data_IF_255515062448
#
_entry.id   IF_255515062448
#
_cell.length_a   1.000
_cell.length_b   1.000
_cell.length_c   1.000
_cell.angle_alpha   90.00
_cell.angle_beta   90.00
_cell.angle_gamma   90.00
#
_symmetry.space_group_name_H-M   'P 1'
#
loop_
_entity.id
_entity.type
_entity.pdbx_description
1 polymer ?
#
# COMPACT_ATOMS: atom_id res chain seq x y z
N UNK A 1 18.12 -14.05 12.94
CA UNK A 1 18.42 -12.43 12.24
C UNK A 1 17.22 -12.45 11.64
N UNK A 2 16.75 -10.77 11.49
CA UNK A 2 15.67 -10.31 11.43
C UNK A 2 15.43 -10.24 9.98
N UNK A 3 14.41 -10.02 9.57
CA UNK A 3 14.41 -9.93 8.30
C UNK A 3 15.42 -8.95 7.50
N UNK A 4 15.75 -8.60 6.60
CA UNK A 4 16.53 -7.57 5.65
C UNK A 4 15.40 -6.99 4.78
N UNK A 5 14.91 -5.71 4.92
CA UNK A 5 14.40 -5.02 4.06
C UNK A 5 15.11 -4.03 3.65
N UNK A 6 15.03 -3.78 1.89
CA UNK A 6 15.45 -2.57 1.33
C UNK A 6 14.73 -2.42 0.27
N UNK A 7 14.69 -0.79 0.66
CA UNK A 7 13.82 0.31 -0.43
C UNK A 7 14.13 0.50 -0.92
N UNK A 8 13.78 1.26 -2.82
CA UNK A 8 14.30 1.82 -3.51
C UNK A 8 13.50 3.05 -4.09
N UNK A 9 13.32 4.39 -3.80
CA UNK A 9 12.35 5.15 -4.27
C UNK A 9 12.20 5.15 -6.46
N UNK A 10 10.96 5.18 -6.27
CA UNK A 10 10.72 5.23 -7.85
C UNK A 10 11.63 6.03 -8.65
N UNK A 11 12.43 6.47 -9.96
CA UNK A 11 12.75 7.71 -10.33
C UNK A 11 12.01 8.42 -10.82
N UNK A 12 12.32 9.65 -11.09
CA UNK A 12 11.34 11.06 -11.52
C UNK A 12 10.39 10.70 -12.46
N UNK A 13 10.55 9.41 -13.94
CA UNK A 13 10.11 9.17 -14.77
C UNK A 13 8.58 8.64 -14.25
N UNK A 14 8.89 7.71 -12.97
CA UNK A 14 7.90 6.44 -12.66
C UNK A 14 7.12 7.02 -11.07
N UNK A 15 7.89 8.28 -10.37
CA UNK A 15 7.01 9.01 -9.87
C UNK A 15 5.69 9.48 -9.15
N UNK A 16 5.17 9.94 -10.07
CA UNK A 16 3.86 9.50 -10.53
C UNK A 16 3.03 8.55 -10.42
N UNK A 17 2.96 7.35 -10.46
CA UNK A 17 2.42 6.18 -10.32
C UNK A 17 2.85 5.12 -9.42
N UNK A 18 4.14 5.42 -9.23
CA UNK A 18 5.03 4.12 -8.09
C UNK A 18 5.93 4.88 -7.20
N UNK A 19 5.22 4.43 -5.99
CA UNK A 19 6.28 5.14 -4.49
C UNK A 19 7.45 4.02 -4.52
N UNK A 20 8.08 2.73 -4.22
CA UNK A 20 9.21 2.11 -4.46
C UNK A 20 8.66 1.16 -5.15
N UNK A 21 10.35 0.50 -5.08
CA UNK A 21 10.42 -0.95 -5.74
C UNK A 21 11.10 -1.46 -4.28
N UNK A 22 10.89 -2.85 -3.46
CA UNK A 22 11.32 -3.42 -2.05
C UNK A 22 11.56 -4.54 -2.66
N UNK A 23 12.36 -4.92 -1.66
CA UNK A 23 12.77 -6.44 -1.29
C UNK A 23 12.51 -6.51 -0.03
N UNK A 24 12.16 -8.27 0.29
CA UNK A 24 11.89 -8.65 1.72
C UNK A 24 13.17 -9.98 1.61
N UNK A 25 13.64 -10.36 2.16
CA UNK A 25 14.73 -11.54 2.22
C UNK A 25 15.52 -11.97 3.79
N UNK A 26 15.80 -13.25 4.05
CA UNK A 26 16.51 -13.57 4.76
C UNK A 26 18.29 -14.31 4.23
N UNK A 27 18.95 -14.49 5.02
CA UNK A 27 20.04 -15.40 5.17
C UNK A 27 20.09 -16.87 5.75
N UNK A 28 19.57 -17.06 6.74
CA UNK A 28 18.92 -18.44 6.67
C UNK A 28 17.01 -18.51 7.48
N UNK A 29 17.00 -19.68 6.27
CA UNK A 29 15.80 -20.29 6.62
C UNK A 29 15.63 -20.81 8.17
N UNK A 30 13.87 -19.97 8.50
CA UNK A 30 13.38 -20.79 9.92
C UNK A 30 12.30 -21.53 9.75
N UNK A 31 12.36 -22.01 10.58
CA UNK A 31 11.32 -23.31 11.08
C UNK A 31 10.00 -23.06 11.35
N UNK A 32 9.90 -21.86 12.04
CA UNK A 32 8.61 -20.86 12.38
C UNK A 32 8.86 -19.16 12.57
N UNK A 33 8.10 -18.82 11.64
CA UNK A 33 7.88 -17.51 11.97
C UNK A 33 6.54 -16.93 12.42
N UNK A 34 6.52 -15.64 13.43
CA UNK A 34 5.00 -15.35 14.09
C UNK A 34 3.70 -14.87 12.69
N UNK A 35 3.00 -14.54 13.29
CA UNK A 35 2.04 -14.12 12.18
C UNK A 35 2.34 -12.09 12.21
N UNK A 36 2.65 -11.68 10.94
CA UNK A 36 2.66 -10.10 11.07
C UNK A 36 1.31 -9.93 10.63
N UNK A 37 1.01 -8.74 10.72
CA UNK A 37 -0.35 -7.56 10.85
C UNK A 37 0.49 -6.60 9.45
N UNK A 38 -0.42 -7.00 8.06
CA UNK A 38 -0.08 -5.75 7.25
C UNK A 38 -1.70 -5.00 7.32
N UNK A 39 -1.32 -3.15 7.34
CA UNK A 39 -2.30 -2.52 7.67
C UNK A 39 -3.00 -1.92 6.42
N UNK A 40 -3.71 -1.25 6.15
CA UNK A 40 -4.15 -0.54 5.08
C UNK A 40 -3.55 0.95 4.65
N UNK A 41 -3.04 0.77 4.13
CA UNK A 41 -1.86 2.39 3.48
C UNK A 41 -2.65 2.68 2.20
N UNK A 42 -3.45 2.36 1.34
CA UNK A 42 -3.67 3.07 0.52
C UNK A 42 -3.29 2.86 -0.61
N UNK A 43 -2.42 2.06 -1.03
CA UNK A 43 -1.53 1.56 -2.01
C UNK A 43 -1.78 -0.21 -2.38
N UNK A 44 -1.99 -0.17 -3.37
CA UNK A 44 -1.49 -1.63 -3.96
C UNK A 44 0.06 -1.86 -4.12
N UNK A 45 -0.04 -3.37 -4.52
CA UNK A 45 1.20 -3.56 -4.79
C UNK A 45 1.48 -5.25 -5.46
N UNK A 46 2.45 -4.71 -6.69
CA UNK A 46 2.78 -6.07 -7.36
C UNK A 46 3.94 -7.18 -6.26
N UNK A 47 3.15 -8.31 -5.82
CA UNK A 47 4.01 -9.32 -5.23
C UNK A 47 4.73 -10.32 -5.50
N UNK A 48 5.92 -10.63 -5.53
CA UNK A 48 6.67 -11.89 -6.45
C UNK A 48 7.30 -12.47 -5.44
N UNK A 49 6.83 -13.41 -5.19
CA UNK A 49 7.57 -14.53 -4.51
C UNK A 49 8.71 -15.01 -5.14
N UNK A 50 10.00 -15.11 -5.17
CA UNK A 50 10.90 -15.91 -5.36
C UNK A 50 11.88 -17.01 -4.50
N UNK A 51 11.95 -17.01 -3.34
CA UNK A 51 11.97 -17.95 -2.52
C UNK A 51 10.44 -19.18 -1.98
N UNK A 52 10.30 -19.58 -1.36
CA UNK A 52 8.82 -20.07 -0.66
C UNK A 52 7.69 -19.19 -0.65
N UNK A 53 6.52 -19.15 -0.52
CA UNK A 53 5.16 -18.35 -0.35
C UNK A 53 4.98 -18.13 0.90
N UNK A 54 4.01 -16.96 1.16
CA UNK A 54 3.62 -16.57 2.03
C UNK A 54 2.19 -17.10 2.18
N UNK A 55 1.94 -17.14 3.49
CA UNK A 55 0.63 -17.81 4.38
C UNK A 55 0.24 -16.58 4.25
N UNK A 56 -1.56 -16.38 3.91
CA UNK A 56 -2.61 -15.55 4.57
C UNK A 56 -4.06 -15.93 5.10
N UNK A 57 -3.97 -15.70 6.00
CA UNK A 57 -5.23 -16.08 7.24
C UNK A 57 -6.24 -15.63 6.55
N UNK A 58 -7.13 -16.35 5.99
CA UNK A 58 -8.74 -16.33 5.39
C UNK A 58 -9.44 -17.38 6.05
N UNK A 59 -10.23 -16.42 6.38
CA UNK A 59 -11.67 -17.12 7.30
C UNK A 59 -10.90 -18.25 7.88
N UNK A 60 -10.06 -17.89 8.81
CA UNK A 60 -9.85 -18.73 9.92
C UNK A 60 -8.22 -19.51 9.28
N UNK A 61 -7.94 -20.25 7.86
CA UNK A 61 -7.44 -20.68 7.96
C UNK A 61 -6.21 -19.75 7.29
N UNK A 62 -5.11 -20.62 7.32
CA UNK A 62 -4.00 -20.35 6.58
C UNK A 62 -3.83 -20.79 4.76
N UNK A 63 -4.00 -19.85 3.98
CA UNK A 63 -3.86 -20.13 2.54
C UNK A 63 -2.56 -19.40 2.01
N UNK A 64 -1.93 -20.62 1.49
CA UNK A 64 -0.21 -20.04 0.40
C UNK A 64 -0.91 -18.86 -0.28
N UNK A 65 -0.17 -17.94 -0.80
CA UNK A 65 -0.42 -17.32 -1.47
C UNK A 65 0.01 -17.27 -3.38
N UNK A 66 -0.34 -16.74 -3.94
CA UNK A 66 0.22 -16.94 -5.02
C UNK A 66 1.47 -16.51 -5.32
N UNK A 67 2.41 -17.25 -6.34
CA UNK A 67 3.70 -17.25 -6.73
C UNK A 67 3.69 -15.35 -7.14
N UNK A 68 3.25 -15.10 -7.92
CA UNK A 68 3.28 -13.24 -7.90
C UNK A 68 1.57 -13.06 -8.67
N UNK A 69 1.16 -11.71 -8.03
CA UNK A 69 -0.02 -10.84 -7.88
C UNK A 69 -0.22 -9.95 -7.36
N UNK A 70 -0.92 -9.41 -7.62
CA UNK A 70 -1.24 -7.99 -7.31
C UNK A 70 -1.98 -8.08 -5.88
N UNK A 71 -1.77 -7.35 -4.65
CA UNK A 71 -2.43 -7.32 -3.71
C UNK A 71 -2.76 -5.98 -4.07
N UNK A 72 -4.35 -6.03 -4.18
CA UNK A 72 -5.22 -5.10 -4.20
C UNK A 72 -5.37 -4.34 -2.96
N UNK A 73 -5.99 -2.92 -3.26
CA UNK A 73 -5.64 -1.87 -2.20
C UNK A 73 -6.82 -2.25 -0.65
N UNK A 74 -5.49 -2.66 0.28
CA UNK A 74 -6.21 -3.04 1.69
C UNK A 74 -7.17 -2.19 2.37
N UNK A 75 -8.06 -2.50 2.68
CA UNK A 75 -9.71 -2.17 3.49
C UNK A 75 -9.60 -2.31 4.67
N UNK A 76 -9.04 -3.32 5.34
CA UNK A 76 -8.50 -4.18 6.59
C UNK A 76 -7.34 -4.76 6.46
N UNK A 77 -6.66 -5.23 7.41
CA UNK A 77 -5.64 -5.66 8.25
C UNK A 77 -5.68 -6.91 7.06
N UNK A 78 -4.54 -7.22 6.85
CA UNK A 78 -4.63 -8.54 6.11
C UNK A 78 -3.19 -9.11 7.18
N UNK A 79 -3.82 -10.65 7.82
CA UNK A 79 -3.06 -11.32 8.42
C UNK A 79 -1.93 -12.14 7.60
N UNK A 80 -0.27 -11.96 7.75
CA UNK A 80 0.22 -12.99 6.81
C UNK A 80 1.80 -13.88 7.76
N UNK A 81 1.48 -14.69 7.32
CA UNK A 81 3.13 -15.93 7.55
C UNK A 81 3.76 -15.34 6.86
N UNK A 82 5.01 -15.01 7.50
CA UNK A 82 6.64 -15.89 6.51
C UNK A 82 6.82 -17.11 6.40
N UNK A 83 7.14 -17.25 5.23
CA UNK A 83 7.78 -18.78 5.30
C UNK A 83 9.43 -19.15 5.55
N UNK A 84 9.46 -20.30 5.99
CA UNK A 84 11.11 -20.21 6.05
C UNK A 84 11.86 -19.89 5.36
N UNK A 85 11.96 -19.65 3.93
CA UNK A 85 12.89 -19.15 3.63
C UNK A 85 12.25 -18.28 2.62
N UNK A 86 12.41 -16.66 2.81
CA UNK A 86 11.78 -15.14 2.40
C UNK A 86 12.91 -14.39 1.26
N UNK A 87 11.96 -14.56 -0.05
CA UNK A 87 12.66 -14.04 -0.74
C UNK A 87 11.76 -13.42 -1.82
N UNK A 88 11.06 -12.04 -1.49
CA UNK A 88 10.22 -11.27 -2.11
C UNK A 88 10.00 -9.65 -2.40
N UNK A 89 10.08 -9.81 -3.91
CA UNK A 89 10.06 -8.30 -4.14
C UNK A 89 8.74 -7.72 -4.25
N UNK A 90 8.70 -6.69 -4.07
CA UNK A 90 7.69 -5.81 -4.43
C UNK A 90 7.53 -4.53 -5.35
N UNK A 91 6.50 -4.28 -6.01
CA UNK A 91 6.62 -2.78 -6.40
C UNK A 91 5.00 -2.34 -5.34
N UNK A 92 5.13 -1.17 -5.41
CA UNK A 92 4.38 -0.13 -4.87
C UNK A 92 3.83 0.61 -5.04
N UNK A 93 2.69 1.11 -5.93
CA UNK A 93 1.91 1.26 -6.69
C UNK A 93 1.29 2.94 -5.65
N UNK A 94 1.24 3.98 -6.54
CA UNK A 94 0.82 5.40 -5.92
C UNK A 94 -1.25 4.89 -6.09
N UNK A 95 -1.91 5.74 -5.28
CA UNK A 95 -3.25 5.58 -5.84
C UNK A 95 -3.09 6.18 -7.34
N UNK A 96 -4.13 4.86 -7.91
CA UNK A 96 -4.32 5.48 -9.41
C UNK A 96 -2.70 4.82 -10.46
N UNK A 97 -1.87 4.40 -9.99
CA UNK A 97 -0.59 4.38 -10.59
C UNK A 97 -0.58 3.23 -11.52
N UNK A 98 -1.68 2.22 -10.86
CA UNK A 98 -1.60 0.49 -11.76
C UNK A 98 -2.83 1.04 -13.09
N UNK A 99 -3.68 2.02 -13.18
CA UNK A 99 -4.12 2.58 -14.08
C UNK A 99 -3.78 3.53 -14.54
N UNK A 100 -2.47 4.08 -14.60
CA UNK A 100 -1.86 5.09 -15.65
C UNK A 100 -1.03 4.54 -16.39
N UNK A 101 -0.75 3.73 -15.38
CA UNK A 101 0.88 2.82 -16.07
C UNK A 101 0.28 1.84 -16.59
N UNK A 102 -0.80 0.65 -16.83
CA UNK A 102 -1.39 -0.17 -17.37
C UNK A 102 -2.70 -0.70 -17.94
N UNK A 103 -3.43 0.57 -17.74
CA UNK A 103 -5.01 0.90 -18.21
C UNK A 103 -5.67 -0.15 -17.67
N UNK A 104 -5.05 -0.83 -16.38
CA UNK A 104 -5.68 -1.56 -15.68
C UNK A 104 -7.01 -0.80 -14.73
N UNK A 105 -7.91 -0.93 -14.52
CA UNK A 105 -8.96 -0.44 -13.91
C UNK A 105 -9.24 -1.45 -12.35
N UNK A 106 -8.88 -0.77 -10.94
CA UNK A 106 -8.70 -1.57 -10.12
C UNK A 106 -10.27 -1.87 -9.29
N UNK A 107 -11.11 -1.91 -9.98
CA UNK A 107 -12.83 -2.23 -9.38
C UNK A 107 -12.97 -3.50 -8.81
N UNK A 108 -13.06 -3.47 -7.48
CA UNK A 108 -13.59 -4.83 -6.90
C UNK A 108 -12.07 -5.29 -6.82
N UNK A 109 -10.88 -4.85 -6.89
CA UNK A 109 -9.55 -5.48 -6.01
C UNK A 109 -9.36 -5.50 -4.61
N UNK A 110 -10.11 -4.65 -4.03
CA UNK A 110 -10.22 -4.51 -2.81
C UNK A 110 -10.02 -5.76 -1.81
N UNK A 111 -9.04 -5.76 -1.22
CA UNK A 111 -8.72 -7.11 -0.20
C UNK A 111 -8.23 -8.50 -0.56
N UNK A 112 -8.43 -7.98 -2.16
CA UNK A 112 -7.89 -9.65 -2.90
C UNK A 112 -6.64 -9.62 -3.54
N UNK A 113 -6.34 -11.14 -3.76
CA UNK A 113 -4.65 -11.53 -4.12
C UNK A 113 -5.44 -11.67 -5.65
N UNK A 114 -5.36 -10.93 -6.66
CA UNK A 114 -5.52 -10.48 -7.93
C UNK A 114 -4.56 -10.89 -8.86
N UNK A 115 -5.19 -12.46 -9.77
CA UNK A 115 -4.44 -12.96 -10.69
C UNK A 115 -3.93 -11.91 -11.48
N UNK A 116 -2.58 -11.78 -11.90
CA UNK A 116 -1.58 -10.99 -13.13
C UNK A 116 -2.76 -11.00 -14.17
N UNK A 117 -3.04 -12.12 -14.47
CA UNK A 117 -3.71 -12.53 -15.91
C UNK A 117 -5.03 -11.79 -16.10
N UNK A 118 -5.63 -11.50 -15.09
CA UNK A 118 -6.94 -10.38 -14.76
C UNK A 118 -7.03 -9.37 -15.11
N UNK A 119 -5.36 -8.69 -15.04
CA UNK A 119 -5.23 -6.93 -14.91
C UNK A 119 -4.67 -7.08 -16.33
N UNK A 120 -3.57 -7.45 -16.37
CA UNK A 120 -2.33 -6.59 -17.53
C UNK A 120 -1.90 -7.68 -18.10
N UNK A 121 -1.42 -8.18 -19.59
CA UNK A 121 -0.05 -8.53 -19.77
C UNK A 121 1.39 -8.22 -19.31
N UNK A 122 1.61 -6.97 -19.69
CA UNK A 122 3.00 -6.28 -19.32
C UNK A 122 2.55 -6.45 -17.55
N UNK A 123 2.02 -6.90 -16.77
CA UNK A 123 1.83 -6.75 -15.15
C UNK A 123 2.62 -8.41 -15.10
N UNK A 124 2.77 -9.39 -16.04
CA UNK A 124 2.90 -10.22 -16.26
C UNK A 124 4.37 -10.38 -16.58
N UNK A 125 4.91 -10.20 -17.93
CA UNK A 125 5.74 -9.62 -18.09
C UNK A 125 6.83 -8.84 -17.14
N UNK A 126 6.70 -7.68 -16.03
CA UNK A 126 7.04 -7.54 -15.25
C UNK A 126 7.85 -8.58 -14.33
N UNK A 127 6.43 -9.05 -13.59
CA UNK A 127 6.37 -10.45 -12.47
C UNK A 127 7.84 -11.39 -13.28
N UNK A 128 7.55 -11.84 -14.49
CA UNK A 128 8.61 -12.51 -14.75
C UNK A 128 10.16 -12.13 -14.95
N UNK A 129 10.79 -10.91 -15.20
CA UNK A 129 11.60 -10.09 -15.40
C UNK A 129 12.38 -10.51 -13.95
N UNK A 130 11.22 -9.82 -12.99
CA UNK A 130 11.49 -9.99 -11.42
C UNK A 130 11.93 -11.20 -10.93
N UNK A 131 11.19 -12.35 -11.39
CA UNK A 131 11.52 -13.62 -10.97
C UNK A 131 12.74 -14.29 -11.90
N UNK A 132 13.24 -13.98 -12.99
CA UNK A 132 14.17 -14.22 -13.86
C UNK A 132 15.69 -13.63 -13.18
N UNK A 133 15.76 -12.68 -12.30
CA UNK A 133 16.99 -12.34 -12.07
C UNK A 133 18.07 -12.97 -10.86
N UNK A 134 18.94 -12.74 -10.30
CA UNK A 134 19.69 -13.49 -9.92
C UNK A 134 19.86 -13.71 -8.50
N UNK A 135 19.46 -12.17 -8.02
CA UNK A 135 19.12 -12.33 -6.51
C UNK A 135 18.17 -10.85 -6.22
N UNK A 136 18.59 -10.52 -5.32
CA UNK A 136 16.98 -9.36 -4.81
C UNK A 136 17.63 -7.93 -5.03
N UNK A 137 19.11 -7.66 -5.33
CA UNK A 137 19.17 -6.21 -5.69
C UNK A 137 19.36 -6.31 -7.39
N UNK A 138 19.49 -7.20 -7.79
CA UNK A 138 19.63 -7.40 -9.49
C UNK A 138 17.94 -7.29 -9.66
N UNK A 139 17.06 -8.14 -9.15
CA UNK A 139 15.99 -8.05 -8.82
C UNK A 139 15.30 -6.53 -8.99
N UNK A 140 15.56 -5.81 -8.29
CA UNK A 140 14.59 -4.23 -7.77
C UNK A 140 15.26 -3.40 -9.22
N UNK A 141 16.77 -3.97 -9.35
CA UNK A 141 17.60 -2.76 -10.28
C UNK A 141 16.31 -3.30 -12.29
N UNK A 142 15.99 -4.80 -12.45
CA UNK A 142 15.33 -5.09 -13.37
C UNK A 142 13.94 -4.53 -13.35
N UNK A 143 13.22 -4.41 -12.15
CA UNK A 143 12.36 -4.11 -12.22
C UNK A 143 11.62 -2.67 -12.73
N UNK A 144 13.22 -1.83 -11.82
CA UNK A 144 12.94 -0.37 -12.30
C UNK A 144 13.10 -0.25 -14.14
N UNK A 145 14.40 -0.93 -14.31
CA UNK A 145 15.08 -1.06 -15.91
C UNK A 145 13.86 -1.02 -16.43
N UNK A 146 12.87 -2.21 -16.70
CA UNK A 146 11.67 -2.67 -16.89
C UNK A 146 10.67 -1.91 -17.11
N UNK A 147 10.66 -1.73 -15.71
CA UNK A 147 9.44 -0.19 -15.98
C UNK A 147 9.39 1.23 -16.99
N UNK A 148 10.79 1.86 -16.62
CA UNK A 148 11.11 2.86 -17.60
C UNK A 148 11.52 2.48 -19.00
N UNK A 149 11.62 1.26 -19.39
CA UNK A 149 11.36 0.86 -20.70
C UNK A 149 10.16 0.73 -21.48
N UNK A 150 9.12 0.44 -20.02
CA UNK A 150 7.90 0.42 -20.58
C UNK A 150 7.07 1.16 -20.86
N UNK A 151 7.57 2.82 -20.20
CA UNK A 151 7.06 4.32 -20.47
C UNK A 151 7.39 4.39 -21.69
N UNK A 152 8.62 4.34 -21.71
CA UNK A 152 9.16 4.62 -23.14
C UNK A 152 8.67 4.40 -24.13
N UNK A 153 8.59 2.91 -24.02
CA UNK A 153 7.71 2.66 -25.36
C UNK A 153 6.54 2.76 -25.42
N UNK A 154 5.84 3.06 -24.52
CA UNK A 154 4.01 3.38 -24.49
C UNK A 154 4.04 4.89 -24.02
N UNK A 155 4.92 5.61 -23.84
CA UNK A 155 4.50 7.39 -23.52
C UNK A 155 5.90 8.07 -24.50
N UNK A 156 5.82 8.66 -25.58
CA UNK A 156 6.62 9.21 -26.11
C UNK A 156 7.28 10.53 -25.30
N UNK A 157 6.66 11.06 -24.77
CA UNK A 157 7.22 11.98 -23.43
C UNK A 157 7.99 11.80 -22.38
N UNK A 158 8.26 9.97 -22.92
CA UNK A 158 9.18 9.27 -21.40
C UNK A 158 8.17 9.65 -19.97
N UNK A 159 7.20 10.05 -19.60
CA UNK A 159 6.30 10.43 -18.45
C UNK A 159 5.10 9.85 -18.65
N UNK A 160 4.45 9.10 -17.11
CA UNK A 160 3.39 8.39 -16.62
C UNK A 160 2.55 9.89 -16.01
N UNK A 161 1.05 9.61 -16.87
CA UNK A 161 0.59 10.77 -16.94
C UNK A 161 0.15 10.65 -15.19
N UNK A 162 -0.74 11.86 -14.73
CA UNK A 162 -0.76 11.78 -13.14
C UNK A 162 -2.51 11.37 -13.55
N UNK A 163 -2.50 10.13 -12.36
CA UNK A 163 -3.87 9.34 -11.87
C UNK A 163 -5.15 10.55 -12.12
N UNK A 164 -6.46 9.72 -12.61
CA UNK A 164 -7.26 11.22 -13.02
C UNK A 164 -7.73 11.18 -11.09
N UNK A 165 -7.52 10.65 -9.88
CA UNK A 165 -7.83 10.53 -8.61
C UNK A 165 -6.78 12.01 -7.91
N UNK A 166 -5.61 11.94 -8.76
CA UNK A 166 -4.34 12.84 -7.95
C UNK A 166 -4.61 13.93 -7.13
N UNK A 167 -5.42 14.72 -7.87
CA UNK A 167 -6.01 15.73 -7.09
C UNK A 167 -6.44 15.49 -5.90
N UNK A 168 -7.47 14.56 -5.84
CA UNK A 168 -8.46 14.45 -4.79
C UNK A 168 -7.67 13.63 -3.90
N UNK A 169 -6.41 12.78 -4.36
CA UNK A 169 -5.93 11.98 -3.44
C UNK A 169 -4.58 13.22 -2.37
N UNK A 170 -4.26 14.12 -3.83
CA UNK A 170 -3.15 15.23 -2.52
C UNK A 170 -4.09 16.05 -1.68
N UNK A 171 -5.50 16.12 -1.98
CA UNK A 171 -6.07 17.13 -1.14
C UNK A 171 -6.32 15.94 0.15
N UNK A 172 -7.00 14.93 0.35
CA UNK A 172 -7.06 14.09 1.43
C UNK A 172 -5.62 14.41 2.12
N UNK A 173 -4.26 14.05 1.97
CA UNK A 173 -3.10 13.40 2.31
C UNK A 173 -2.62 14.96 2.65
N UNK A 174 -2.90 15.93 2.24
CA UNK A 174 -2.38 17.72 3.03
C UNK A 174 -3.28 17.98 3.99
N UNK A 175 -4.41 17.43 4.15
CA UNK A 175 -5.44 17.71 5.40
C UNK A 175 -5.25 16.55 5.72
N UNK A 176 -4.39 15.24 6.26
CA UNK A 176 -4.15 14.16 6.92
C UNK A 176 -5.43 13.53 7.22
N UNK A 177 -6.51 13.44 6.24
CA UNK A 177 -8.05 12.71 6.14
C UNK A 177 -8.75 14.16 6.97
N UNK A 178 -8.82 14.80 7.33
CA UNK A 178 -9.52 15.98 7.75
C UNK A 178 -10.17 17.00 6.72
N UNK A 179 -10.87 15.70 5.78
CA UNK A 179 -12.29 16.12 4.66
C UNK A 179 -13.05 15.38 4.35
N UNK A 180 -14.12 15.87 4.46
CA UNK A 180 -15.48 15.33 3.74
C UNK A 180 -15.44 15.16 2.49
N UNK A 181 -16.22 13.81 1.70
CA UNK A 181 -16.78 13.72 0.31
C UNK A 181 -16.95 14.60 0.09
N UNK A 182 -17.99 15.72 0.23
CA UNK A 182 -18.00 16.83 -0.51
C UNK A 182 -17.25 17.43 -1.07
N UNK A 183 -16.88 18.42 0.44
CA UNK A 183 -15.50 19.25 0.05
C UNK A 183 -14.45 18.48 -1.04
N UNK A 184 -14.28 17.18 -0.73
CA UNK A 184 -13.37 16.59 -1.66
C UNK A 184 -13.50 17.00 -3.49
N UNK A 185 -14.98 16.57 -3.50
CA UNK A 185 -15.14 16.71 -4.63
C UNK A 185 -15.08 18.09 -5.26
N UNK A 186 -15.56 18.99 -4.06
CA UNK A 186 -15.74 20.63 -4.75
C UNK A 186 -14.23 20.74 -4.87
N UNK A 187 -13.27 20.42 -4.04
CA UNK A 187 -11.71 20.91 -4.30
C UNK A 187 -11.35 19.64 -5.42
N UNK A 188 -11.63 18.66 -6.15
CA UNK A 188 -11.34 17.76 -7.61
C UNK A 188 -11.87 18.70 -8.25
N UNK A 189 -12.60 18.90 -8.45
CA UNK A 189 -13.84 20.02 -9.75
C UNK A 189 -14.65 19.02 -9.83
N UNK A 190 -15.47 18.23 -9.04
CA UNK A 190 -15.55 16.63 -9.79
C UNK A 190 -17.49 16.96 -8.94
N UNK A 191 -18.46 15.98 -9.87
CA UNK A 191 -19.52 15.76 -9.15
C UNK A 191 -19.09 14.36 -8.05
N UNK A 192 -19.79 14.30 -6.93
CA UNK A 192 -19.63 13.47 -6.24
C UNK A 192 -19.80 12.28 -6.64
N UNK A 193 -20.95 11.58 -7.71
CA UNK A 193 -20.69 10.26 -7.89
C UNK A 193 -19.93 9.54 -8.83
N UNK A 194 -19.54 11.04 -9.96
CA UNK A 194 -18.12 11.00 -10.73
C UNK A 194 -16.73 10.49 -10.08
N UNK A 195 -16.52 11.45 -8.48
CA UNK A 195 -15.53 10.75 -7.86
C UNK A 195 -15.48 9.50 -7.22
N UNK A 196 -16.49 8.98 -6.65
CA UNK A 196 -16.98 7.87 -6.02
C UNK A 196 -16.05 6.80 -6.93
N UNK A 197 -17.01 7.09 -8.58
CA UNK A 197 -16.47 6.36 -9.49
C UNK A 197 -15.32 5.85 -9.95
N UNK A 198 -14.41 7.53 -10.19
CA UNK A 198 -13.16 7.30 -10.30
C UNK A 198 -12.32 6.78 -9.25
N UNK A 199 -12.49 7.19 -7.79
CA UNK A 199 -11.79 6.47 -6.89
C UNK A 199 -11.72 4.85 -6.75
N UNK A 200 -13.56 3.98 -7.03
CA UNK A 200 -13.41 2.70 -7.03
C UNK A 200 -12.52 2.17 -8.05
N UNK A 201 -12.05 2.78 -9.49
CA UNK A 201 -11.42 2.25 -10.51
C UNK A 201 -10.22 2.35 -10.16
N UNK A 202 -9.60 3.80 -9.63
CA UNK A 202 -8.35 3.75 -9.69
C UNK A 202 -7.69 3.42 -8.32
N UNK A 203 -8.47 3.05 -7.19
CA UNK A 203 -8.00 2.58 -6.19
C UNK A 203 -8.75 1.28 -5.27
N UNK A 204 -9.55 0.86 -5.94
CA UNK A 204 -10.63 0.11 -5.74
C UNK A 204 -11.33 0.90 -4.13
N UNK A 205 -11.08 1.58 -3.84
CA UNK A 205 -11.74 1.90 -2.33
C UNK A 205 -12.73 3.26 -3.12
N UNK A 206 -13.87 3.52 -1.43
CA UNK A 206 -14.52 4.76 -2.07
C UNK A 206 -13.79 5.87 -1.54
N UNK A 207 -13.77 7.03 -1.67
CA UNK A 207 -13.42 8.37 -1.27
C UNK A 207 -13.45 8.14 0.22
N UNK A 208 -14.88 8.17 1.00
CA UNK A 208 -14.88 7.76 2.43
C UNK A 208 -13.67 6.98 2.75
N UNK A 209 -13.37 5.87 2.47
CA UNK A 209 -12.94 4.39 2.99
C UNK A 209 -11.34 4.83 3.10
N UNK A 210 -10.58 5.77 2.00
CA UNK A 210 -9.63 6.19 1.62
C UNK A 210 -8.97 7.34 2.49
N UNK A 211 -10.01 8.05 3.06
CA UNK A 211 -10.03 9.17 3.85
C UNK A 211 -9.53 8.76 5.44
N UNK A 212 -10.88 7.57 5.17
CA UNK A 212 -10.63 7.02 6.62
C UNK A 212 -8.91 6.08 7.54
N UNK A 213 -8.80 5.45 5.85
CA UNK A 213 -7.22 5.11 5.92
C UNK A 213 -6.05 6.04 6.48
N UNK A 214 -5.53 7.20 5.71
CA UNK A 214 -5.15 8.30 5.75
C UNK A 214 -5.38 9.01 7.22
N UNK A 215 -6.21 9.16 7.47
CA UNK A 215 -6.69 9.58 9.23
C UNK A 215 -5.70 8.97 10.17
N UNK A 216 -6.31 7.10 10.09
CA UNK A 216 -5.63 6.29 10.68
C UNK A 216 -3.92 6.79 10.40
N UNK A 217 -3.82 6.46 9.55
CA UNK A 217 -2.30 6.65 9.57
C UNK A 217 -1.53 7.93 10.19
N UNK A 218 -1.89 8.89 10.21
CA UNK A 218 -1.43 10.31 10.56
C UNK A 218 -2.08 9.98 12.43
N UNK A 219 -3.10 9.35 12.80
CA UNK A 219 -3.39 9.26 14.06
C UNK A 219 -2.13 7.93 14.68
N UNK A 220 -1.49 7.31 13.75
CA UNK A 220 -0.40 6.46 14.10
C UNK A 220 0.57 6.72 14.21
N UNK A 221 0.89 7.78 13.32
CA UNK A 221 2.27 8.29 13.49
C UNK A 221 2.66 9.18 14.41
N UNK A 222 1.23 9.82 14.93
CA UNK A 222 1.44 10.67 16.43
C UNK A 222 1.45 9.51 17.78
N UNK A 223 0.68 8.32 17.50
CA UNK A 223 0.86 7.65 18.48
C UNK A 223 2.50 7.36 18.87
N UNK A 224 3.19 6.57 17.96
CA UNK A 224 4.49 6.95 17.85
C UNK A 224 5.35 7.73 17.90
N UNK A 225 4.89 8.96 18.33
CA UNK A 225 5.65 9.94 18.90
C UNK A 225 6.44 9.65 20.36
N UNK A 226 7.51 10.23 21.12
CA UNK A 226 7.88 9.69 22.37
C UNK A 226 6.78 10.58 23.13
N UNK A 227 6.31 11.71 22.67
CA UNK A 227 5.95 12.83 23.78
C UNK A 227 4.08 11.53 24.02
N UNK A 228 4.24 11.65 25.16
CA UNK A 228 2.70 11.20 25.67
C UNK A 228 1.78 11.69 25.76
N UNK A 229 0.70 12.11 24.56
CA UNK A 229 -0.30 13.19 24.65
C UNK A 229 -1.67 12.04 24.99
N UNK A 230 -2.40 12.73 26.00
CA UNK A 230 -3.50 12.41 25.60
C UNK A 230 -4.57 11.64 24.49
N UNK A 231 -4.83 10.63 24.37
CA UNK A 231 -5.39 9.68 23.47
C UNK A 231 -6.79 10.75 22.95
N UNK A 232 -7.33 11.38 23.52
CA UNK A 232 -8.32 12.58 23.26
C UNK A 232 -8.12 12.77 22.88
N UNK A 233 -6.71 13.91 22.81
CA UNK A 233 -6.30 15.08 22.42
C UNK A 233 -5.57 14.87 21.19
N UNK A 234 -4.89 13.91 20.71
CA UNK A 234 -4.40 12.92 19.24
C UNK A 234 -5.47 12.83 19.19
N UNK A 235 -7.16 11.85 19.08
CA UNK A 235 -8.03 11.86 18.39
C UNK A 235 -8.20 12.99 17.47
N UNK A 236 -8.59 14.18 18.31
CA UNK A 236 -9.23 15.34 18.20
C UNK A 236 -8.18 16.23 17.08
N UNK A 237 -7.31 15.48 17.15
CA UNK A 237 -6.08 16.80 16.08
C UNK A 237 -6.38 15.85 14.40
N UNK A 238 -6.46 14.72 15.22
CA UNK A 238 -6.35 13.55 13.51
C UNK A 238 -7.94 13.68 12.85
N UNK A 239 -8.63 14.54 13.54
CA UNK A 239 -9.88 15.22 13.25
C UNK A 239 -11.26 14.02 13.20
N UNK A 240 -11.22 13.34 14.96
CA UNK A 240 -12.35 12.63 14.88
C UNK A 240 -12.91 13.63 15.59
N UNK A 241 -14.15 12.98 15.31
CA UNK A 241 -15.04 14.04 16.48
C UNK A 241 -15.17 13.78 17.97
N UNK A 242 -15.02 12.77 18.07
CA UNK A 242 -14.75 11.80 19.73
C UNK A 242 -13.89 10.65 19.67
N UNK A 243 -13.60 10.27 20.37
CA UNK A 243 -12.44 8.86 21.07
C UNK A 243 -13.21 7.81 20.79
N UNK A 244 -14.77 7.66 21.07
CA UNK A 244 -15.37 6.30 20.51
C UNK A 244 -15.65 6.47 18.93
N UNK A 245 -15.19 7.72 17.63
CA UNK A 245 -15.70 7.48 16.54
C UNK A 245 -14.20 7.46 16.31
N UNK A 246 -13.13 7.65 16.62
CA UNK A 246 -11.63 7.00 16.57
C UNK A 246 -11.56 5.64 17.01
N UNK A 247 -12.15 5.05 18.16
CA UNK A 247 -11.72 3.50 18.86
C UNK A 247 -13.24 2.63 17.61
N UNK A 248 -13.66 3.39 16.76
CA UNK A 248 -14.59 2.71 16.24
C UNK A 248 -13.42 2.49 14.61
N UNK A 249 -13.14 3.33 13.77
CA UNK A 249 -12.17 3.67 12.82
C UNK A 249 -10.76 2.21 13.23
N UNK A 250 -10.22 2.96 14.48
CA UNK A 250 -9.15 2.19 14.61
C UNK A 250 -9.03 0.40 15.01
N UNK A 251 -10.37 0.22 15.73
CA UNK A 251 -10.76 -1.14 15.39
C UNK A 251 -11.19 -1.98 14.11
N UNK A 252 -11.56 -0.80 13.36
CA UNK A 252 -11.87 -1.43 11.89
C UNK A 252 -10.64 -1.69 10.92
N UNK A 253 -9.90 -0.67 11.28
CA UNK A 253 -8.60 -0.38 9.90
C UNK A 253 -7.53 -1.24 10.33
N UNK A 254 -7.42 -1.86 12.05
CA UNK A 254 -6.74 -2.26 12.62
C UNK A 254 -6.55 -3.89 13.18
N UNK A 255 -8.26 -3.99 13.45
CA UNK A 255 -8.91 -5.31 14.33
C UNK A 255 -8.02 -5.44 16.13
N UNK A 256 -7.85 -4.14 15.96
CA UNK A 256 -7.55 -3.86 17.07
C UNK A 256 -7.74 -2.85 18.47
N UNK A 257 -7.65 -2.78 19.58
CA UNK A 257 -8.10 -1.39 20.37
C UNK A 257 -7.05 -0.39 20.81
N UNK A 258 -7.40 0.66 20.23
CA UNK A 258 -6.51 1.72 20.26
C UNK A 258 -5.47 1.67 21.40
N UNK A 259 -5.82 1.03 22.66
CA UNK A 259 -4.75 0.93 23.81
C UNK A 259 -4.11 -0.28 23.57
N UNK A 260 -3.91 -1.02 22.72
CA UNK A 260 -2.95 -2.35 22.46
C UNK A 260 -1.51 -1.24 22.04
N UNK A 261 -0.72 -2.45 22.37
CA UNK A 261 1.08 -1.30 21.81
C UNK A 261 1.14 -2.01 20.30
N UNK A 262 2.16 -1.28 19.50
CA UNK A 262 2.70 -1.55 18.14
C UNK A 262 3.67 -2.44 18.30
N UNK A 263 3.87 -2.80 19.37
CA UNK A 263 4.73 -4.16 19.25
C UNK A 263 4.71 -5.38 19.01
N UNK A 264 3.42 -5.21 19.14
CA UNK A 264 2.84 -7.11 18.42
C UNK A 264 2.53 -7.22 17.26
N UNK A 265 2.61 -6.29 16.07
CA UNK A 265 2.58 -6.42 14.51
C UNK A 265 3.31 -7.35 13.90
N UNK A 266 4.60 -7.75 14.51
CA UNK A 266 5.83 -8.93 13.41
C UNK A 266 6.52 -7.83 12.89
N UNK A 267 7.47 -8.49 12.37
CA UNK A 267 8.74 -8.22 11.50
C UNK A 267 8.32 -6.94 10.72
N UNK A 268 7.27 -7.79 9.59
CA UNK A 268 7.09 -7.22 8.34
C UNK A 268 6.00 -6.16 8.51
N UNK A 269 5.54 -5.95 9.48
CA UNK A 269 4.45 -5.35 9.52
C UNK A 269 5.24 -3.18 10.23
N UNK A 270 6.40 -3.61 10.35
CA UNK A 270 7.39 -2.31 10.91
C UNK A 270 7.81 -1.92 9.58
N UNK A 271 8.15 -2.81 8.80
CA UNK A 271 8.77 -1.98 7.26
C UNK A 271 7.33 -1.57 6.63
N UNK A 272 6.60 -1.83 6.87
CA UNK A 272 4.93 -1.37 5.63
C UNK A 272 4.26 -0.15 6.80
N UNK A 273 4.16 -0.58 7.83
CA UNK A 273 3.83 1.16 9.02
C UNK A 273 4.62 2.07 9.54
N UNK A 274 6.30 2.10 8.75
CA UNK A 274 7.15 3.22 9.67
C UNK A 274 6.39 4.48 9.06
N UNK A 275 7.14 5.32 10.43
CA UNK A 275 6.41 6.84 10.63
C UNK A 275 6.51 7.59 9.53
N UNK A 276 8.19 7.58 8.83
CA UNK A 276 8.94 8.48 7.84
C UNK A 276 8.25 7.89 6.82
N UNK A 277 7.68 6.83 6.30
CA UNK A 277 6.95 6.21 4.74
C UNK A 277 5.56 6.65 5.07
N UNK A 278 4.85 6.56 6.01
CA UNK A 278 3.71 7.72 6.25
C UNK A 278 4.16 8.88 6.00
N UNK A 279 4.74 9.71 6.42
CA UNK A 279 5.08 10.79 6.54
C UNK A 279 5.24 11.11 4.76
N UNK A 280 6.00 10.83 4.21
CA UNK A 280 6.53 10.46 2.97
C UNK A 280 4.84 10.59 2.26
N UNK A 281 4.07 9.73 2.25
CA UNK A 281 3.19 9.33 2.15
C UNK A 281 1.86 10.84 2.32
N UNK A 282 2.21 11.61 3.45
CA UNK A 282 1.34 13.15 3.71
C UNK A 282 1.83 14.19 3.42
N UNK A 283 3.16 14.28 2.86
CA UNK A 283 4.00 14.95 2.46
C UNK A 283 3.57 15.50 0.86
N UNK A 284 2.86 14.45 -0.21
CA UNK A 284 3.03 14.27 -1.28
C UNK A 284 4.50 14.68 -2.24
N UNK A 285 5.44 14.20 -1.55
CA UNK A 285 6.77 14.15 -2.43
C UNK A 285 6.72 13.08 -3.25
#
# INVERSE_FOLDING_TARGET
MPLRYVERPAPAPLAAAIECVWSVSDREARRARPLDRLLPDGCPELIVHRGDRYGRIVDRRLVRQPAAFLAGTLSRPWIVQAPPRVATIGVRFRPGGITALFGAPLTGTADREVPLADLSAPLIALAAVIRRARGPASALRAAEAWLLAHVAAHRPDGRVPAPGCAVAVRAIHRRRGRIGVEALAAAAGLPRRRLERLFRRETALSPKQYIRIVRLTALLHRLDAPERERLIDVALDAGYFDQAHMARDFKALTERRASARRGDDGELAVHFTRPDRLLRLLSGA
#
